data_IF_428577005139
#
_entry.id   IF_428577005139
#
_cell.length_a   1.000
_cell.length_b   1.000
_cell.length_c   1.000
_cell.angle_alpha   90.00
_cell.angle_beta   90.00
_cell.angle_gamma   90.00
#
_symmetry.space_group_name_H-M   'P 1'
#
loop_
_entity.id
_entity.type
_entity.pdbx_description
1 polymer ?
#
# COMPACT_ATOMS: atom_id res chain seq x y z
N UNK A 1 -8.03 14.46 15.77
CA UNK A 1 -7.39 13.40 15.90
C UNK A 1 -6.21 12.88 15.17
N UNK A 2 -5.40 13.37 15.10
CA UNK A 2 -4.08 13.56 14.07
C UNK A 2 -2.47 12.78 14.65
N UNK A 3 -2.83 12.11 15.47
CA UNK A 3 -2.15 11.53 15.92
C UNK A 3 -1.15 10.17 15.68
N UNK A 4 -2.70 9.62 16.33
CA UNK A 4 -2.58 7.95 15.76
C UNK A 4 -2.28 7.83 14.01
N UNK A 5 -2.59 8.20 13.55
CA UNK A 5 -1.89 8.38 11.90
C UNK A 5 -0.60 8.07 11.06
N UNK A 6 0.07 8.73 12.06
CA UNK A 6 1.66 8.44 11.95
C UNK A 6 2.36 7.28 12.04
N UNK A 7 1.58 7.06 13.27
CA UNK A 7 2.41 5.88 14.31
C UNK A 7 2.23 4.12 13.67
N UNK A 8 1.28 4.06 12.76
CA UNK A 8 0.91 3.11 12.37
C UNK A 8 1.32 2.70 11.03
N UNK A 9 1.78 4.16 10.05
CA UNK A 9 2.55 3.72 8.84
C UNK A 9 4.01 4.02 9.57
N UNK A 10 4.50 4.66 10.38
CA UNK A 10 6.04 4.39 10.41
C UNK A 10 6.14 2.86 11.10
N UNK A 11 5.20 2.19 12.14
CA UNK A 11 5.38 0.87 12.42
C UNK A 11 5.36 -0.18 10.89
N UNK A 12 4.53 0.25 10.45
CA UNK A 12 4.29 -0.71 9.36
C UNK A 12 5.75 -0.53 8.00
N UNK A 13 6.23 0.71 7.95
CA UNK A 13 7.25 0.80 7.35
C UNK A 13 8.14 -0.10 7.85
N UNK A 14 8.84 0.10 9.45
CA UNK A 14 9.63 -0.57 9.52
C UNK A 14 9.28 -2.43 9.69
N UNK A 15 8.20 -2.91 9.59
CA UNK A 15 7.75 -4.03 9.57
C UNK A 15 8.36 -5.02 8.06
N UNK A 16 7.53 -3.70 7.23
CA UNK A 16 8.33 -4.49 5.44
C UNK A 16 9.85 -4.40 5.17
N UNK A 17 10.41 -3.22 5.94
CA UNK A 17 11.57 -3.36 5.65
C UNK A 17 12.53 -4.42 6.73
N UNK A 18 12.49 -4.82 7.99
CA UNK A 18 12.95 -5.99 8.39
C UNK A 18 12.38 -7.06 7.59
N UNK A 19 11.13 -7.47 6.75
CA UNK A 19 11.27 -8.62 5.69
C UNK A 19 11.94 -8.65 4.25
N UNK A 20 12.96 -7.02 3.81
CA UNK A 20 13.41 -7.30 3.04
C UNK A 20 13.11 -6.16 2.05
N UNK A 21 11.74 -5.64 1.85
CA UNK A 21 11.02 -4.93 1.47
C UNK A 21 11.75 -3.23 0.98
N UNK A 22 11.53 -2.75 0.22
CA UNK A 22 11.87 -1.07 0.22
C UNK A 22 10.58 -0.21 0.36
N UNK A 23 10.55 0.62 0.84
CA UNK A 23 9.58 1.65 1.85
C UNK A 23 9.66 2.88 0.63
N UNK A 24 8.94 3.03 0.43
CA UNK A 24 8.71 4.61 -0.78
C UNK A 24 8.23 5.71 -0.03
N UNK A 25 8.22 6.44 -0.05
CA UNK A 25 7.70 7.93 0.86
C UNK A 25 6.58 8.31 -0.03
N UNK A 26 6.61 8.67 -1.33
CA UNK A 26 5.42 9.45 -2.78
C UNK A 26 5.90 8.33 -3.76
N UNK A 27 4.63 8.18 -3.93
CA UNK A 27 3.98 7.20 -5.53
C UNK A 27 5.22 7.86 -6.60
N UNK A 28 5.44 9.06 -6.56
CA UNK A 28 6.37 9.76 -7.47
C UNK A 28 8.12 9.37 -7.65
N UNK A 29 7.84 8.36 -6.39
CA UNK A 29 9.69 8.09 -6.47
C UNK A 29 9.91 6.69 -6.62
N UNK A 30 8.55 5.99 -7.47
CA UNK A 30 8.55 5.02 -7.66
C UNK A 30 9.13 4.47 -8.93
N UNK A 31 10.87 4.21 -8.89
CA UNK A 31 11.48 3.56 -9.87
C UNK A 31 10.77 2.51 -10.10
N UNK A 32 9.21 2.67 -11.68
CA UNK A 32 9.66 0.96 -12.20
C UNK A 32 10.25 0.67 -12.59
N UNK A 33 11.01 -0.56 -12.52
CA UNK A 33 12.15 -0.76 -12.93
C UNK A 33 11.51 -2.25 -13.19
N UNK A 34 12.37 -3.04 -14.30
CA UNK A 34 11.45 -3.91 -14.68
C UNK A 34 11.97 -5.23 -14.22
N UNK A 35 11.93 -5.33 -12.78
CA UNK A 35 11.95 -6.30 -12.17
C UNK A 35 11.50 -5.95 -10.62
N UNK A 36 10.67 -4.85 -10.39
CA UNK A 36 10.37 -4.22 -8.93
C UNK A 36 8.61 -4.54 -9.31
N UNK A 37 8.22 -5.22 -8.41
CA UNK A 37 7.17 -5.01 -8.52
C UNK A 37 6.57 -3.99 -7.39
N UNK A 38 5.88 -2.86 -7.66
CA UNK A 38 5.67 -1.83 -6.82
C UNK A 38 4.19 -2.11 -5.95
N UNK A 39 4.16 -2.30 -4.79
CA UNK A 39 2.88 -2.51 -4.23
C UNK A 39 2.77 -1.05 -3.22
N UNK A 40 1.47 -0.59 -3.45
CA UNK A 40 0.99 0.34 -2.55
C UNK A 40 0.09 -0.31 -1.41
N UNK A 41 0.57 0.47 -0.19
CA UNK A 41 -0.27 0.05 0.84
C UNK A 41 -1.33 1.25 1.47
N UNK A 42 -2.21 0.90 1.51
CA UNK A 42 -3.52 2.08 2.16
C UNK A 42 -3.84 1.41 3.06
N UNK A 43 -4.65 2.80 4.23
CA UNK A 43 -5.16 2.07 5.55
C UNK A 43 -6.88 3.01 4.66
N UNK A 44 -7.62 2.41 4.72
CA UNK A 44 -9.00 2.95 4.43
C UNK A 44 -10.17 3.60 5.84
N UNK A 45 -9.61 3.48 6.55
CA UNK A 45 -10.04 3.70 7.99
C UNK A 45 -9.00 5.22 8.55
N UNK A 46 -8.16 5.48 7.58
CA UNK A 46 -7.47 6.38 8.04
C UNK A 46 -8.06 7.69 7.21
N UNK A 47 -8.90 7.33 6.04
CA UNK A 47 -9.36 8.66 5.78
C UNK A 47 -10.93 8.62 6.02
N UNK A 48 -10.68 9.55 6.47
CA UNK A 48 -12.20 10.56 7.22
C UNK A 48 -12.53 11.50 5.73
N UNK A 49 -13.06 11.02 4.89
CA UNK A 49 -13.86 11.97 3.98
C UNK A 49 -13.16 11.89 2.69
N UNK A 50 -13.76 11.54 1.59
CA UNK A 50 -13.45 12.32 0.17
C UNK A 50 -12.22 11.20 -0.25
N UNK A 51 -12.30 10.19 -1.23
CA UNK A 51 -12.28 9.30 -2.36
C UNK A 51 -10.41 9.76 -3.01
N UNK A 52 -9.83 10.05 -2.17
CA UNK A 52 -8.14 9.91 -2.61
C UNK A 52 -7.57 8.76 -2.84
N UNK A 53 -7.68 7.25 -2.56
CA UNK A 53 -7.03 6.26 -2.69
C UNK A 53 -7.66 5.68 -4.32
N UNK A 54 -8.55 6.07 -3.95
CA UNK A 54 -8.97 5.14 -5.87
C UNK A 54 -8.20 5.71 -7.29
N UNK A 55 -7.77 6.86 -6.38
CA UNK A 55 -6.67 7.85 -8.03
C UNK A 55 -5.13 7.45 -7.55
N UNK A 56 -4.83 6.79 -6.82
CA UNK A 56 -3.13 6.64 -6.03
C UNK A 56 -2.79 5.03 -7.19
N UNK A 57 -4.12 4.50 -7.51
CA UNK A 57 -3.98 3.36 -8.57
C UNK A 57 -3.79 3.55 -9.45
N UNK A 58 -4.54 4.78 -10.29
CA UNK A 58 -4.21 5.68 -11.71
C UNK A 58 -2.76 6.27 -11.94
N UNK A 59 -2.25 6.86 -10.66
CA UNK A 59 -0.96 7.13 -10.76
C UNK A 59 0.24 6.29 -10.99
N UNK A 60 -0.03 5.44 -10.48
CA UNK A 60 1.06 4.73 -10.33
C UNK A 60 1.39 3.28 -11.37
N UNK A 61 0.75 3.11 -11.45
CA UNK A 61 -0.11 1.68 -12.18
C UNK A 61 0.04 0.13 -11.08
N UNK A 62 -0.19 0.47 -10.21
CA UNK A 62 0.54 -0.54 -9.07
C UNK A 62 -0.39 -1.32 -7.98
N UNK A 63 -0.86 -2.02 -7.79
CA UNK A 63 -1.77 -2.62 -6.98
C UNK A 63 -1.96 -2.13 -5.88
N UNK A 64 -2.92 -1.87 -5.25
CA UNK A 64 -3.46 -1.11 -4.11
C UNK A 64 -4.38 -2.13 -3.38
N UNK A 65 -3.52 -2.19 -1.88
CA UNK A 65 -3.49 -3.30 -1.07
C UNK A 65 -4.38 -2.37 0.24
N UNK A 66 -4.68 -3.16 1.37
CA UNK A 66 -5.06 -3.34 2.38
C UNK A 66 -3.72 -2.86 3.15
N UNK A 67 -3.56 -2.40 4.47
CA UNK A 67 -2.76 -3.14 5.51
C UNK A 67 -2.96 -4.04 5.95
N UNK A 68 -4.02 -5.03 5.95
CA UNK A 68 -3.87 -6.35 6.33
C UNK A 68 -3.14 -7.24 5.44
N UNK A 69 -2.77 -7.38 4.34
CA UNK A 69 -2.58 -7.55 3.80
C UNK A 69 -0.69 -7.90 3.98
N UNK A 70 -0.42 -6.74 4.22
CA UNK A 70 1.23 -7.16 5.30
C UNK A 70 1.36 -7.57 6.53
N UNK A 71 0.00 -7.24 7.04
CA UNK A 71 0.17 -8.17 8.54
C UNK A 71 0.12 -9.35 8.51
N UNK A 72 -1.06 -9.80 7.43
CA UNK A 72 -0.85 -11.38 7.24
C UNK A 72 0.04 -11.83 6.95
N UNK A 73 0.95 -11.27 5.71
CA UNK A 73 2.07 -11.81 5.23
C UNK A 73 3.62 -11.75 6.09
N UNK A 74 3.37 -10.66 6.77
CA UNK A 74 4.63 -11.24 7.94
C UNK A 74 4.30 -12.11 9.03
N UNK A 75 3.04 -11.99 9.44
CA UNK A 75 2.28 -12.71 10.32
C UNK A 75 2.28 -14.46 9.88
N UNK A 76 2.32 -14.55 8.63
CA UNK A 76 2.78 -15.81 8.17
C UNK A 76 3.84 -16.35 7.91
N UNK A 77 4.69 -15.43 7.93
CA UNK A 77 5.92 -14.89 6.95
C UNK A 77 6.03 -15.70 5.67
N UNK A 78 5.22 -15.60 4.64
CA UNK A 78 4.77 -15.74 3.57
C UNK A 78 4.19 -14.43 3.10
N UNK A 79 4.35 -14.24 1.71
CA UNK A 79 3.78 -13.03 0.74
C UNK A 79 2.56 -13.95 0.61
N UNK A 80 1.41 -12.76 0.49
CA UNK A 80 0.11 -13.50 0.63
C UNK A 80 -0.44 -13.09 -0.91
N UNK A 81 -1.52 -13.43 -1.33
CA UNK A 81 -1.47 -13.28 -3.00
C UNK A 81 -2.81 -12.03 -2.90
N UNK A 82 -2.07 -10.98 -3.54
CA UNK A 82 -3.07 -9.67 -3.44
C UNK A 82 -4.45 -9.66 -3.57
N UNK A 83 -4.62 -10.31 -4.54
CA UNK A 83 -6.34 -10.37 -5.32
C UNK A 83 -6.98 -10.42 -4.03
N UNK A 84 -6.98 -10.91 -3.06
CA UNK A 84 -8.08 -10.50 -1.60
C UNK A 84 -7.89 -10.08 -1.02
N UNK A 85 -6.72 -9.24 -0.99
CA UNK A 85 -6.59 -7.66 -0.23
C UNK A 85 -6.44 -6.39 -1.18
N UNK A 86 -7.02 -6.72 -2.79
CA UNK A 86 -6.64 -5.81 -3.47
C UNK A 86 -8.11 -4.37 -3.19
N UNK A 87 -7.78 -3.16 -3.08
CA UNK A 87 -8.92 -2.56 -3.00
C UNK A 87 -9.40 -2.14 -4.10
N UNK A 88 -10.21 -1.93 -4.78
CA UNK A 88 -11.51 -1.78 -6.29
C UNK A 88 -10.52 -0.58 -6.38
N UNK A 89 -9.22 -0.13 -7.72
CA UNK A 89 -9.18 1.43 -7.88
C UNK A 89 -10.52 1.04 -9.24
N UNK A 90 -10.72 2.79 -9.35
CA UNK A 90 -11.26 3.16 -10.47
C UNK A 90 -11.08 2.83 -11.86
N UNK A 91 -10.99 1.98 -12.57
CA UNK A 91 -10.79 1.92 -13.75
C UNK A 91 -10.64 3.38 -14.63
N UNK A 92 -9.68 4.20 -15.06
CA UNK A 92 -9.91 4.75 -15.91
C UNK A 92 -10.82 4.56 -17.30
N UNK A 93 -11.95 5.09 -16.99
CA UNK A 93 -12.71 4.72 -17.77
C UNK A 93 -12.50 5.88 -19.53
N UNK A 94 -11.88 4.85 -20.57
CA UNK A 94 -11.47 5.90 -21.36
C UNK A 94 -12.51 6.39 -22.42
#
# INVERSE_FOLDING_TARGET
MSGSKRTWQNQLEWMVRLCGASVVKEPSSFTLSQGTQPIVVVQPDAWTEGGGFHVIGQMCEAPVVTREWVLDSVALYQCQELDTYLIPQVPSCC
#
